data_IF_983243941975
#
_entry.id   IF_983243941975
#
_cell.length_a   1.000
_cell.length_b   1.000
_cell.length_c   1.000
_cell.angle_alpha   90.00
_cell.angle_beta   90.00
_cell.angle_gamma   90.00
#
_symmetry.space_group_name_H-M   'P 1'
#
loop_
_entity.id
_entity.type
_entity.pdbx_description
1 polymer ?
#
# COMPACT_ATOMS: atom_id res chain seq x y z
N UNK A 1 -11.83 -10.78 -9.17
CA UNK A 1 -10.96 -9.34 -8.70
C UNK A 1 -10.21 -9.59 -8.06
N UNK A 2 -8.73 -8.97 -9.07
CA UNK A 2 -7.84 -9.01 -8.29
C UNK A 2 -6.89 -7.85 -7.47
N UNK A 3 -6.91 -7.78 -6.62
CA UNK A 3 -6.33 -6.27 -6.16
C UNK A 3 -4.25 -6.88 -5.68
N UNK A 4 -3.75 -5.83 -5.71
CA UNK A 4 -2.50 -5.47 -5.12
C UNK A 4 -2.34 -5.20 -4.09
N UNK A 5 -1.72 -5.59 -2.72
CA UNK A 5 -1.56 -5.09 -1.45
C UNK A 5 -0.21 -4.73 -1.80
N UNK A 6 0.39 -3.49 -0.90
CA UNK A 6 1.99 -3.17 -0.86
C UNK A 6 1.66 -2.93 0.74
N UNK A 7 2.62 -3.29 1.52
CA UNK A 7 2.32 -3.52 2.96
C UNK A 7 3.81 -2.73 3.62
N UNK A 8 3.90 -2.08 4.64
CA UNK A 8 5.36 -1.61 5.40
C UNK A 8 4.97 -1.15 6.96
N UNK A 9 4.81 -1.88 7.32
CA UNK A 9 4.69 -2.29 9.24
C UNK A 9 5.88 -1.93 9.72
N UNK A 10 5.54 -1.41 10.67
CA UNK A 10 6.57 -0.87 11.54
C UNK A 10 7.33 -2.27 11.88
N UNK A 11 8.77 -1.85 12.01
CA UNK A 11 9.54 -2.58 12.59
C UNK A 11 9.11 -4.28 13.67
N UNK A 12 8.39 -3.30 14.58
CA UNK A 12 7.50 -4.41 15.64
C UNK A 12 6.03 -4.45 15.15
N UNK A 13 5.82 -4.46 13.95
CA UNK A 13 4.42 -4.57 13.46
C UNK A 13 3.77 -5.84 13.50
N UNK A 14 2.35 -5.91 13.29
CA UNK A 14 1.88 -7.73 13.12
C UNK A 14 2.33 -8.37 12.45
N UNK A 15 3.13 -8.49 11.56
CA UNK A 15 3.86 -9.13 10.41
C UNK A 15 3.37 -10.87 10.87
N UNK A 16 3.33 -11.36 11.74
CA UNK A 16 2.62 -12.68 11.53
C UNK A 16 0.75 -12.79 11.38
N UNK A 17 0.41 -11.70 11.69
CA UNK A 17 -1.17 -11.29 12.04
C UNK A 17 -1.18 -11.22 10.00
N UNK A 18 -0.46 -10.42 9.87
CA UNK A 18 -0.72 -10.15 8.38
C UNK A 18 -0.66 -11.11 7.25
N UNK A 19 0.42 -11.94 7.25
CA UNK A 19 1.37 -12.99 6.81
C UNK A 19 0.08 -14.40 6.93
N UNK A 20 -0.56 -14.46 8.45
CA UNK A 20 -1.73 -14.95 8.74
C UNK A 20 -2.73 -15.24 7.96
N UNK A 21 -3.01 -13.71 7.61
CA UNK A 21 -4.40 -13.38 6.81
C UNK A 21 -4.10 -13.19 5.38
N UNK A 22 -3.02 -13.24 4.79
CA UNK A 22 -2.88 -13.29 3.20
C UNK A 22 -2.64 -14.58 2.98
N UNK A 23 -2.13 -15.92 3.78
CA UNK A 23 -2.35 -17.07 3.90
C UNK A 23 -3.66 -17.55 3.35
N UNK A 24 -4.27 -17.24 4.38
CA UNK A 24 -6.25 -17.87 4.36
C UNK A 24 -6.52 -17.42 3.42
N UNK A 25 -6.07 -16.01 2.82
CA UNK A 25 -6.49 -15.25 1.47
C UNK A 25 -5.75 -15.76 0.11
N UNK A 26 -5.57 -17.06 0.06
CA UNK A 26 -4.48 -17.38 -1.01
C UNK A 26 -3.80 -16.83 -1.81
N UNK A 27 -2.73 -15.35 -0.90
CA UNK A 27 -2.16 -14.36 -1.80
C UNK A 27 -0.91 -14.83 -1.92
N UNK A 28 -0.99 -14.43 -3.36
CA UNK A 28 0.62 -14.52 -4.57
C UNK A 28 1.48 -13.70 -3.83
N UNK A 29 2.61 -14.13 -3.21
CA UNK A 29 3.67 -13.39 -3.04
C UNK A 29 3.78 -12.59 -4.55
N UNK A 30 3.98 -11.22 -4.60
CA UNK A 30 4.75 -10.05 -5.79
C UNK A 30 5.66 -9.35 -5.39
N UNK A 31 7.07 -9.89 -4.74
CA UNK A 31 7.77 -9.29 -4.78
C UNK A 31 7.77 -8.70 -3.01
N UNK A 32 8.87 -7.78 -2.55
CA UNK A 32 9.13 -7.75 -1.15
C UNK A 32 7.73 -6.48 -0.92
N UNK A 33 7.01 -6.97 0.07
CA UNK A 33 6.00 -6.45 1.17
C UNK A 33 5.34 -5.73 -0.03
N UNK A 34 4.82 -6.97 -1.02
CA UNK A 34 3.57 -6.93 -1.90
C UNK A 34 3.20 -8.04 -1.67
N UNK A 35 1.78 -8.57 -2.00
CA UNK A 35 0.73 -9.65 -2.31
C UNK A 35 -0.46 -9.02 -3.38
N UNK A 36 -0.67 -10.31 -4.33
CA UNK A 36 -2.17 -10.37 -5.06
C UNK A 36 -2.99 -11.25 -4.23
N UNK A 37 -4.29 -10.94 -4.04
CA UNK A 37 -5.23 -11.12 -3.81
C UNK A 37 -6.29 -11.69 -4.71
N UNK A 38 -7.09 -12.81 -5.31
CA UNK A 38 -8.10 -12.80 -5.61
C UNK A 38 -9.56 -12.54 -5.23
N UNK A 39 -10.05 -11.32 -4.93
CA UNK A 39 -11.44 -11.54 -4.14
C UNK A 39 -12.49 -12.21 -4.99
N UNK A 40 -12.61 -12.45 -5.76
CA UNK A 40 -13.52 -13.65 -6.76
C UNK A 40 -14.10 -14.82 -5.60
N UNK A 41 -13.40 -15.21 -4.94
CA UNK A 41 -13.60 -15.83 -3.26
C UNK A 41 -14.42 -15.03 -1.90
N UNK A 42 -14.21 -13.79 -2.59
CA UNK A 42 -14.85 -13.17 -1.21
C UNK A 42 -16.19 -12.26 -2.15
N UNK A 43 -16.86 -11.94 -1.21
CA UNK A 43 -18.85 -11.53 -2.05
C UNK A 43 -18.15 -10.32 -1.94
N UNK A 44 -17.83 -9.42 -3.47
CA UNK A 44 -17.47 -8.40 -3.51
C UNK A 44 -17.35 -7.96 -4.67
N UNK A 45 -17.16 -8.66 -5.75
CA UNK A 45 -17.40 -8.31 -7.06
C UNK A 45 -18.91 -7.40 -7.25
N UNK A 46 -18.34 -5.86 -7.99
CA UNK A 46 -19.23 -5.05 -7.96
C UNK A 46 -20.45 -3.89 -6.85
N UNK A 47 -18.81 -4.43 -6.03
CA UNK A 47 -19.25 -3.15 -4.81
C UNK A 47 -18.47 -1.82 -5.15
N UNK A 48 -19.33 -0.74 -5.36
CA UNK A 48 -18.48 0.29 -4.84
C UNK A 48 -16.65 0.65 -4.66
N UNK A 49 -16.14 1.16 -4.71
CA UNK A 49 -14.68 1.19 -4.05
C UNK A 49 -14.71 1.65 -2.76
N UNK A 50 -15.61 2.79 -2.14
CA UNK A 50 -15.12 3.07 -1.22
C UNK A 50 -16.15 1.82 -0.15
N UNK A 51 -17.15 1.39 -0.30
CA UNK A 51 -17.05 -0.15 0.24
C UNK A 51 -16.37 -1.08 0.51
N UNK A 52 -16.01 -1.53 -0.90
CA UNK A 52 -14.94 -2.54 -0.88
C UNK A 52 -13.62 -2.30 0.34
N UNK A 53 -12.88 -0.47 0.49
CA UNK A 53 -11.97 -0.29 1.04
C UNK A 53 -12.35 -0.43 2.58
N UNK A 54 -14.03 -0.08 2.65
CA UNK A 54 -14.51 -0.37 4.35
C UNK A 54 -14.07 -1.72 4.70
N UNK A 55 -14.70 -2.67 3.72
CA UNK A 55 -14.67 -4.15 3.97
C UNK A 55 -13.25 -4.83 4.19
N UNK A 56 -12.14 -4.09 3.42
CA UNK A 56 -10.90 -5.02 3.40
C UNK A 56 -10.48 -4.55 4.54
N UNK A 57 -10.24 -3.18 5.44
CA UNK A 57 -10.51 -2.57 6.40
C UNK A 57 -10.80 -3.39 7.76
N UNK A 58 -12.49 -3.74 7.81
CA UNK A 58 -12.40 -4.31 8.91
C UNK A 58 -12.13 -5.48 9.01
N UNK A 59 -11.74 -6.12 7.65
CA UNK A 59 -11.71 -7.83 7.58
C UNK A 59 -9.66 -7.74 7.97
N UNK A 60 -9.06 -6.70 7.91
CA UNK A 60 -7.44 -6.61 7.88
C UNK A 60 -7.48 -6.30 9.47
N UNK A 61 -8.30 -5.31 9.92
CA UNK A 61 -8.42 -4.80 11.60
C UNK A 61 -8.96 -6.19 12.57
N UNK A 62 -9.61 -7.33 11.93
CA UNK A 62 -10.08 -8.39 12.82
C UNK A 62 -9.01 -9.53 13.01
N UNK A 63 -8.06 -9.23 12.00
CA UNK A 63 -6.82 -10.54 12.06
C UNK A 63 -5.54 -9.88 12.43
N UNK A 64 -5.12 -8.50 12.07
CA UNK A 64 -4.14 -7.49 12.02
C UNK A 64 -3.98 -6.22 12.98
N UNK A 65 -2.93 -6.52 14.32
CA UNK A 65 -2.90 -5.41 14.94
C UNK A 65 -2.14 -3.98 14.57
N UNK A 66 -3.31 -3.46 13.84
CA UNK A 66 -2.71 -2.16 12.94
C UNK A 66 -2.17 -0.86 14.00
N UNK A 67 -0.88 -0.25 14.10
CA UNK A 67 -0.46 0.61 14.77
C UNK A 67 -0.76 2.13 14.20
N UNK A 68 -0.81 2.85 14.53
CA UNK A 68 -0.89 4.33 14.35
C UNK A 68 -0.38 5.27 15.22
N UNK A 69 -0.07 6.40 14.50
CA UNK A 69 0.36 7.88 15.76
C UNK A 69 1.47 7.72 14.47
N UNK A 70 2.65 7.35 15.71
CA UNK A 70 4.11 7.99 15.10
C UNK A 70 4.87 6.86 14.68
N UNK A 71 4.71 5.32 14.69
CA UNK A 71 5.15 4.18 14.12
C UNK A 71 3.77 3.77 13.38
N UNK A 72 3.47 4.36 12.29
CA UNK A 72 2.44 3.95 11.42
C UNK A 72 3.10 2.94 10.46
N UNK A 73 1.78 1.72 10.97
CA UNK A 73 1.41 0.96 9.97
C UNK A 73 1.00 1.35 8.47
N UNK A 74 1.55 0.68 7.35
CA UNK A 74 0.84 1.35 6.37
C UNK A 74 0.78 0.11 5.50
N UNK A 75 -0.53 0.17 4.80
CA UNK A 75 -1.10 -0.98 3.72
C UNK A 75 -1.89 0.10 2.94
N UNK A 76 -1.64 -0.23 1.55
CA UNK A 76 -1.81 0.58 0.23
C UNK A 76 -2.04 -0.35 -0.46
N UNK A 77 -3.62 -0.40 -1.20
CA UNK A 77 -4.03 -1.40 -2.32
C UNK A 77 -4.28 -0.48 -3.31
N UNK A 78 -4.13 -1.40 -4.48
CA UNK A 78 -4.21 -1.02 -5.63
C UNK A 78 -5.19 -2.04 -6.42
N UNK A 79 -6.25 -1.67 -7.46
CA UNK A 79 -6.93 -2.32 -7.66
C UNK A 79 -7.03 -1.45 -9.40
N UNK A 80 -6.95 -2.60 -10.13
CA UNK A 80 -7.28 -2.30 -11.87
C UNK A 80 -8.72 -2.93 -12.27
N UNK A 81 -9.13 -2.14 -12.68
CA UNK A 81 -10.37 -2.23 -13.68
C UNK A 81 -10.32 -2.38 -15.21
N UNK A 82 -10.48 -2.65 -15.59
CA UNK A 82 -10.14 -2.71 -17.45
C UNK A 82 -9.80 -0.82 -17.91
N UNK A 83 -10.32 -0.14 -17.58
CA UNK A 83 -9.94 1.59 -17.95
C UNK A 83 -9.16 2.26 -16.60
N UNK A 84 -9.18 1.91 -15.69
CA UNK A 84 -9.03 2.52 -14.58
C UNK A 84 -8.17 1.84 -13.45
N UNK A 85 -7.34 2.63 -12.80
CA UNK A 85 -6.17 2.11 -11.70
C UNK A 85 -6.75 3.10 -10.63
N UNK A 86 -7.49 2.44 -9.44
CA UNK A 86 -7.64 3.01 -8.21
C UNK A 86 -6.89 2.66 -7.46
N UNK A 87 -6.22 3.45 -6.27
CA UNK A 87 -5.55 3.14 -5.33
C UNK A 87 -5.93 3.94 -4.17
N UNK A 88 -5.54 3.38 -3.26
CA UNK A 88 -5.94 4.26 -1.66
C UNK A 88 -5.37 3.48 -0.49
N UNK A 89 -4.53 4.35 0.41
CA UNK A 89 -4.39 3.46 2.00
C UNK A 89 -5.61 2.57 2.52
N UNK A 90 -5.09 1.59 3.05
CA UNK A 90 -6.04 0.73 4.14
C UNK A 90 -5.98 1.44 5.52
N UNK A 91 -4.52 1.66 5.61
CA UNK A 91 -3.94 2.25 6.88
C UNK A 91 -3.13 2.76 6.36
N UNK A 92 -2.69 3.96 7.64
CA UNK A 92 -1.56 5.07 7.95
C UNK A 92 -1.78 5.81 6.45
N UNK A 93 -0.41 6.55 5.82
CA UNK A 93 -0.54 7.69 4.90
C UNK A 93 0.88 7.72 4.04
N UNK A 94 0.89 8.55 2.92
CA UNK A 94 2.05 8.81 1.98
C UNK A 94 2.91 9.60 3.13
N UNK A 95 4.54 9.27 3.02
CA UNK A 95 5.66 9.65 3.41
C UNK A 95 6.08 10.33 2.37
N UNK A 96 6.30 11.67 2.63
CA UNK A 96 7.41 12.30 2.05
C UNK A 96 8.27 11.61 0.75
N UNK A 97 8.92 11.76 -0.11
CA UNK A 97 9.36 10.49 -1.37
C UNK A 97 10.72 10.76 -1.39
N UNK A 98 11.05 9.53 -0.91
CA UNK A 98 12.92 9.60 -0.69
C UNK A 98 13.73 10.33 -1.34
N UNK A 99 13.27 10.08 -2.84
CA UNK A 99 14.12 10.84 -3.80
C UNK A 99 13.65 11.85 -4.06
N UNK A 100 12.68 12.74 -3.18
CA UNK A 100 12.32 14.16 -3.09
C UNK A 100 13.77 14.73 -2.92
N UNK A 101 13.77 16.12 -3.95
CA UNK A 101 15.04 16.87 -4.04
C UNK A 101 16.24 16.10 -4.32
N UNK A 102 16.44 14.76 -4.88
CA UNK A 102 17.40 13.87 -5.79
C UNK A 102 17.64 14.66 -7.33
N UNK A 103 16.15 15.28 -7.48
CA UNK A 103 16.70 15.31 -9.49
C UNK A 103 16.56 16.51 -9.31
N UNK A 104 18.01 17.52 -9.97
CA UNK A 104 18.25 18.23 -10.09
C UNK A 104 17.42 19.17 -11.13
N UNK A 105 16.46 19.81 -10.70
CA UNK A 105 15.73 20.88 -11.92
C UNK A 105 16.69 21.90 -12.28
N UNK A 106 17.17 21.54 -13.77
CA UNK A 106 18.01 22.92 -14.40
C UNK A 106 17.70 24.41 -14.61
N UNK A 107 16.88 24.66 -13.93
CA UNK A 107 15.65 25.76 -13.46
C UNK A 107 16.90 26.65 -12.27
N UNK A 108 17.40 25.90 -11.32
CA UNK A 108 17.64 26.44 -10.27
C UNK A 108 19.20 25.77 -9.87
N UNK A 109 20.14 26.08 -10.92
CA UNK A 109 21.36 25.21 -10.39
C UNK A 109 22.17 26.42 -10.55
N UNK A 110 22.30 26.97 -9.10
CA UNK A 110 23.19 27.71 -8.64
C UNK A 110 24.54 27.55 -8.60
N UNK A 111 25.02 26.54 -9.28
CA UNK A 111 26.67 26.29 -8.91
C UNK A 111 27.01 27.00 -9.71
N UNK A 112 28.13 28.13 -9.49
CA UNK A 112 28.50 28.82 -9.72
C UNK A 112 29.98 28.23 -11.18
N UNK A 113 29.57 28.62 -12.06
CA UNK A 113 31.02 28.48 -12.90
C UNK A 113 32.29 28.75 -12.34
N UNK A 114 32.83 28.35 -11.63
CA UNK A 114 34.09 28.52 -11.36
C UNK A 114 35.00 28.82 -13.22
N UNK A 115 35.36 29.43 -13.29
CA UNK A 115 36.00 29.79 -14.20
C UNK A 115 37.39 29.96 -14.11
N UNK A 116 38.40 28.83 -15.33
CA UNK A 116 39.00 28.41 -15.02
C UNK A 116 39.95 29.96 -15.60
#
# INVERSE_FOLDING_TARGET
MKILLSFDLSTDGDYQGLYTWLDNNNAVECGTSCAQIDLKSKKGLGKPWQSLIKDLQNDIKKNVKIKDGLFNDRIHVTFKTNNEIKSGFLFGKRKKAPWSGYAINSENDGRLELNE
#
